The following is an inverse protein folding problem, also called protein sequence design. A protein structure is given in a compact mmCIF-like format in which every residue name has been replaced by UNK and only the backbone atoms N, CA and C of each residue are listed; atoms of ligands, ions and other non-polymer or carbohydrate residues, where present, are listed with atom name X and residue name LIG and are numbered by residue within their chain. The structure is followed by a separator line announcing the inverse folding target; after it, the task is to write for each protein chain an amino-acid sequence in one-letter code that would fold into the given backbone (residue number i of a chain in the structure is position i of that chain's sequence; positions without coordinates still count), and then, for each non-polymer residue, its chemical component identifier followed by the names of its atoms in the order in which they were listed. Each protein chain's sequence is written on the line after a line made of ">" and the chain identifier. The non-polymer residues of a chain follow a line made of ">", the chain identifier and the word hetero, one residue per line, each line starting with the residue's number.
data_IF_861268119094
#
_entry.id   IF_861268119094
#
_cell.length_a   1.000
_cell.length_b   1.000
_cell.length_c   1.000
_cell.angle_alpha   90.00
_cell.angle_beta   90.00
_cell.angle_gamma   90.00
#
_symmetry.space_group_name_H-M   'P 1'
#
loop_
_entity.id
_entity.type
_entity.pdbx_description
1 polymer ?
#
# COMPACT_ATOMS: atom_id res chain seq x y z
N UNK A 1 -7.48 6.26 -12.61
CA UNK A 1 -6.97 4.65 -11.98
C UNK A 1 -7.41 3.72 -11.18
N UNK A 2 -7.62 4.12 -9.70
CA UNK A 2 -7.89 3.45 -8.63
C UNK A 2 -9.41 2.92 -8.59
N UNK A 3 -10.26 3.91 -9.09
CA UNK A 3 -11.43 3.96 -9.06
C UNK A 3 -11.79 2.67 -9.91
N UNK A 4 -11.25 2.55 -11.59
CA UNK A 4 -11.71 1.39 -12.53
C UNK A 4 -10.81 0.05 -12.30
N UNK A 5 -9.75 0.56 -11.79
CA UNK A 5 -9.03 -0.87 -11.01
C UNK A 5 -9.99 -1.88 -10.04
N UNK A 6 -10.58 -1.11 -9.20
CA UNK A 6 -11.51 -1.18 -8.21
C UNK A 6 -12.75 -2.24 -8.28
N UNK A 7 -13.21 -1.29 -9.47
CA UNK A 7 -14.20 -1.75 -9.99
C UNK A 7 -14.85 -2.84 -10.77
N UNK A 8 -13.25 -2.80 -11.84
CA UNK A 8 -12.95 -4.02 -12.60
C UNK A 8 -12.64 -5.28 -11.61
N UNK A 9 -11.72 -4.83 -10.77
CA UNK A 9 -11.91 -6.48 -9.99
C UNK A 9 -12.55 -6.68 -9.18
N UNK A 10 -13.77 -5.96 -8.40
CA UNK A 10 -15.15 -6.68 -7.70
C UNK A 10 -15.95 -7.05 -8.82
N UNK A 11 -15.76 -6.23 -10.29
CA UNK A 11 -17.20 -6.58 -11.22
C UNK A 11 -16.30 -8.00 -11.98
N UNK A 12 -15.53 -8.70 -11.74
CA UNK A 12 -14.88 -9.85 -12.45
C UNK A 12 -14.87 -10.50 -10.84
N UNK A 13 -14.72 -10.34 -9.96
CA UNK A 13 -14.96 -11.42 -8.79
C UNK A 13 -16.86 -11.67 -8.96
N UNK A 14 -17.32 -10.89 -9.01
CA UNK A 14 -18.80 -11.10 -9.24
C UNK A 14 -19.48 -11.63 -10.17
N UNK A 15 -18.57 -11.29 -11.31
CA UNK A 15 -19.48 -11.58 -12.47
C UNK A 15 -19.22 -13.09 -13.04
N UNK A 16 -18.06 -13.62 -12.51
CA UNK A 16 -17.25 -14.71 -13.09
C UNK A 16 -17.96 -15.94 -11.99
N UNK A 17 -18.97 -17.07 -12.73
CA UNK A 17 -19.18 -18.20 -11.75
C UNK A 17 -17.79 -19.15 -11.23
N UNK A 18 -16.89 -18.54 -11.51
CA UNK A 18 -15.47 -18.77 -11.26
C UNK A 18 -15.59 -19.13 -9.57
N UNK A 19 -15.45 -20.24 -9.07
CA UNK A 19 -15.69 -20.71 -7.45
C UNK A 19 -14.13 -19.47 -6.92
N UNK A 20 -14.76 -19.18 -5.80
CA UNK A 20 -13.60 -18.29 -4.82
C UNK A 20 -12.43 -18.91 -4.93
N UNK A 21 -12.18 -20.44 -5.23
CA UNK A 21 -10.84 -21.22 -5.01
C UNK A 21 -10.66 -20.76 -6.26
N UNK A 22 -10.65 -20.15 -7.20
CA UNK A 22 -9.78 -20.31 -8.29
C UNK A 22 -8.79 -18.28 -8.37
N UNK A 23 -10.28 -17.54 -8.02
CA UNK A 23 -9.75 -16.09 -8.73
C UNK A 23 -9.41 -15.58 -6.89
N UNK A 24 -9.61 -15.97 -6.06
CA UNK A 24 -9.01 -15.41 -4.82
C UNK A 24 -7.09 -16.01 -4.66
N UNK A 25 -6.77 -17.34 -4.95
CA UNK A 25 -5.30 -17.72 -5.31
C UNK A 25 -4.98 -16.94 -6.42
N UNK A 26 -5.36 -16.73 -7.33
CA UNK A 26 -4.45 -16.00 -8.57
C UNK A 26 -3.92 -14.28 -8.26
N UNK A 27 -5.09 -13.86 -7.57
CA UNK A 27 -4.85 -12.21 -7.03
C UNK A 27 -4.00 -12.47 -6.34
N UNK A 28 -3.14 -13.65 -5.01
CA UNK A 28 -2.80 -13.99 -3.94
C UNK A 28 -1.51 -14.40 -4.68
N UNK A 29 -1.17 -14.60 -5.59
CA UNK A 29 0.01 -15.01 -6.50
C UNK A 29 0.05 -13.29 -6.90
N UNK A 30 -0.61 -12.51 -7.68
CA UNK A 30 -0.20 -11.21 -8.38
C UNK A 30 0.59 -10.06 -6.69
N UNK A 31 -0.36 -10.56 -5.79
CA UNK A 31 0.26 -10.14 -4.50
C UNK A 31 1.90 -10.57 -4.21
N UNK A 32 1.95 -11.90 -4.37
CA UNK A 32 3.19 -12.92 -3.89
C UNK A 32 4.38 -12.69 -4.92
N UNK A 33 4.02 -11.85 -6.59
CA UNK A 33 5.07 -11.13 -7.30
C UNK A 33 5.58 -10.04 -6.72
N UNK A 34 4.29 -8.87 -6.50
CA UNK A 34 4.45 -7.63 -5.93
C UNK A 34 5.10 -7.65 -4.64
N UNK A 35 5.18 -8.67 -3.79
CA UNK A 35 5.80 -8.52 -2.66
C UNK A 35 7.50 -8.97 -2.79
N UNK A 36 7.73 -10.10 -4.02
CA UNK A 36 9.37 -10.02 -4.21
C UNK A 36 9.79 -9.00 -4.61
N UNK A 37 9.39 -8.16 -5.22
CA UNK A 37 9.69 -6.77 -5.56
C UNK A 37 9.38 -5.43 -5.15
N UNK A 38 8.64 -5.56 -4.08
CA UNK A 38 8.68 -4.39 -2.89
C UNK A 38 9.72 -4.06 -2.19
N UNK A 39 10.26 -2.15 -2.87
CA UNK A 39 11.52 -1.84 -1.89
C UNK A 39 11.29 -2.15 -0.63
N UNK A 40 12.35 -2.01 0.13
CA UNK A 40 12.63 -2.45 1.38
C UNK A 40 14.01 -1.83 1.65
N UNK A 41 14.24 -0.88 2.96
CA UNK A 41 15.23 -0.78 3.45
C UNK A 41 15.89 -1.99 4.53
N UNK A 42 15.52 -2.56 4.52
CA UNK A 42 15.85 -3.67 5.55
C UNK A 42 16.46 -4.61 4.90
N UNK A 43 16.48 -4.99 3.56
CA UNK A 43 16.73 -5.69 2.30
C UNK A 43 18.32 -5.46 1.48
N UNK A 44 19.39 -6.02 2.40
CA UNK A 44 20.79 -5.11 1.33
C UNK A 44 20.68 -5.18 -0.56
N UNK A 45 21.42 -4.31 -0.76
CA UNK A 45 21.14 -4.08 -2.32
C UNK A 45 22.54 -3.44 -2.12
N UNK A 46 23.27 -3.94 -3.07
CA UNK A 46 25.09 -3.10 -3.69
C UNK A 46 24.84 -1.95 -4.56
N UNK A 47 24.82 -0.54 -3.98
CA UNK A 47 24.49 0.11 -4.64
C UNK A 47 23.45 0.92 -4.79
N UNK A 48 22.36 0.45 -3.90
CA UNK A 48 21.11 1.23 -3.64
C UNK A 48 21.06 1.30 -1.90
N UNK A 49 19.85 2.22 -1.47
CA UNK A 49 19.49 2.22 -0.46
C UNK A 49 18.09 1.17 0.31
N UNK A 50 17.84 0.83 -0.89
CA UNK A 50 17.05 -0.53 -1.24
C UNK A 50 16.88 -1.27 -1.92
N UNK A 51 16.45 -2.61 -1.06
CA UNK A 51 16.58 -3.59 -1.78
C UNK A 51 15.46 -4.55 -1.93
N UNK A 52 15.31 -5.55 -3.26
CA UNK A 52 14.03 -5.98 -2.61
C UNK A 52 14.38 -7.66 -2.72
N UNK A 53 13.66 -8.40 -2.69
CA UNK A 53 13.81 -9.85 -2.59
C UNK A 53 14.27 -10.97 -3.54
N UNK A 54 13.88 -10.82 -4.79
CA UNK A 54 14.35 -10.93 -5.98
C UNK A 54 15.77 -10.34 -6.55
N UNK A 55 15.80 -8.84 -6.40
CA UNK A 55 17.50 -8.43 -6.28
C UNK A 55 18.25 -9.06 -4.99
N UNK A 56 18.12 -9.29 -3.78
CA UNK A 56 18.77 -10.42 -2.68
C UNK A 56 18.94 -11.77 -3.25
N UNK A 57 18.40 -12.32 -4.08
CA UNK A 57 18.47 -13.83 -4.04
C UNK A 57 19.40 -13.79 -5.84
N UNK A 58 19.08 -12.31 -6.42
CA UNK A 58 19.77 -12.40 -7.77
C UNK A 58 21.54 -12.58 -7.41
N UNK A 59 21.68 -11.50 -6.33
CA UNK A 59 22.60 -10.69 -5.90
C UNK A 59 23.36 -12.32 -5.23
N UNK A 60 23.05 -12.88 -4.52
CA UNK A 60 23.31 -13.89 -3.56
C UNK A 60 23.79 -15.11 -4.89
N UNK A 61 23.38 -15.33 -5.39
CA UNK A 61 23.83 -16.12 -6.55
C UNK A 61 25.15 -16.16 -7.57
N UNK A 62 25.30 -15.18 -7.12
CA UNK A 62 26.69 -14.32 -7.70
C UNK A 62 26.92 -14.95 -9.48
N UNK A 63 25.60 -15.43 -9.73
CA UNK A 63 25.61 -16.13 -11.47
C UNK A 63 25.56 -14.60 -12.35
N UNK A 64 26.22 -14.68 -13.48
CA UNK A 64 25.94 -13.86 -14.58
C UNK A 64 24.70 -14.74 -15.54
N UNK A 65 23.86 -13.67 -15.09
CA UNK A 65 22.27 -14.28 -15.97
C UNK A 65 22.26 -13.24 -16.83
N UNK A 66 20.98 -13.52 -18.14
CA UNK A 66 20.66 -12.52 -18.89
C UNK A 66 20.02 -11.40 -17.98
N UNK A 67 19.70 -10.18 -18.47
CA UNK A 67 19.33 -9.49 -18.40
C UNK A 67 18.14 -9.49 -19.25
N UNK A 68 16.81 -8.99 -18.36
CA UNK A 68 15.36 -9.08 -19.60
C UNK A 68 15.06 -7.42 -19.57
N UNK A 69 14.79 -6.93 -18.60
CA UNK A 69 14.24 -5.52 -18.80
C UNK A 69 15.43 -4.40 -18.51
N UNK A 70 16.08 -3.72 -19.06
CA UNK A 70 16.84 -2.82 -17.84
C UNK A 70 17.89 -3.14 -16.92
N UNK A 71 17.86 -3.10 -15.51
CA UNK A 71 18.84 -3.67 -14.76
C UNK A 71 17.90 -5.48 -13.85
N UNK A 72 16.83 -5.24 -14.71
CA UNK A 72 15.97 -6.70 -14.12
C UNK A 72 16.37 -8.12 -14.72
N UNK A 73 16.69 -9.36 -14.48
CA UNK A 73 17.65 -9.95 -14.59
C UNK A 73 16.81 -11.56 -14.63
N UNK A 74 17.06 -12.60 -15.12
CA UNK A 74 16.44 -13.76 -14.91
C UNK A 74 15.83 -14.49 -13.62
N UNK A 75 17.19 -14.34 -12.61
CA UNK A 75 16.60 -14.68 -11.61
C UNK A 75 15.63 -13.65 -10.59
N UNK A 76 15.40 -12.73 -11.15
CA UNK A 76 14.56 -11.87 -10.23
C UNK A 76 13.34 -12.51 -10.70
N UNK A 77 12.91 -12.28 -12.15
CA UNK A 77 11.98 -12.80 -13.10
C UNK A 77 11.43 -14.36 -12.26
N UNK A 78 12.23 -14.81 -12.50
CA UNK A 78 12.30 -16.43 -11.58
C UNK A 78 11.50 -16.22 -10.00
N UNK A 79 12.25 -15.65 -9.06
CA UNK A 79 12.15 -15.39 -7.85
C UNK A 79 10.99 -14.98 -7.88
N UNK A 80 10.20 -14.07 -8.40
CA UNK A 80 9.10 -13.52 -8.51
C UNK A 80 8.06 -14.32 -8.61
N UNK A 81 8.51 -15.17 -9.83
CA UNK A 81 7.09 -15.85 -10.18
C UNK A 81 7.13 -16.98 -9.62
N UNK A 82 8.27 -17.80 -8.79
CA UNK A 82 8.26 -18.50 -7.96
C UNK A 82 7.19 -17.98 -6.41
N UNK A 83 7.67 -16.87 -6.14
CA UNK A 83 7.09 -16.40 -4.45
C UNK A 83 5.52 -16.02 -5.16
N UNK A 84 4.87 -16.03 -6.84
CA UNK A 84 3.60 -16.03 -7.14
C UNK A 84 2.82 -17.32 -6.80
N UNK A 85 3.34 -17.88 -7.48
CA UNK A 85 3.04 -19.32 -7.54
C UNK A 85 3.23 -19.63 -6.07
N UNK A 86 4.03 -20.21 -5.14
CA UNK A 86 3.85 -20.61 -3.97
C UNK A 86 2.42 -19.60 -3.15
N UNK A 87 2.56 -18.40 -3.30
CA UNK A 87 1.07 -17.72 -2.94
C UNK A 87 0.16 -17.99 -3.01
N UNK A 88 0.02 -18.75 -4.72
CA UNK A 88 -1.46 -19.43 -5.09
C UNK A 88 -1.58 -20.78 -4.87
N UNK A 89 -0.41 -21.32 -4.52
CA UNK A 89 -0.61 -22.71 -4.13
C UNK A 89 -1.12 -23.00 -3.07
N UNK A 90 -0.63 -21.97 -2.06
CA UNK A 90 -0.49 -22.02 -0.23
C UNK A 90 -2.34 -21.55 0.00
N UNK A 91 -2.40 -20.22 -0.85
CA UNK A 91 -3.66 -20.11 -0.96
C UNK A 91 -5.21 -21.17 -1.00
N UNK A 92 -4.82 -21.90 -2.45
CA UNK A 92 -5.56 -22.83 -2.92
C UNK A 92 -5.60 -23.94 -1.81
N UNK A 93 -4.49 -23.78 -1.56
CA UNK A 93 -4.49 -25.54 -0.23
C UNK A 93 -5.61 -24.76 0.99
N UNK A 94 -5.59 -23.19 1.14
CA UNK A 94 -6.40 -22.65 2.55
C UNK A 94 -7.81 -23.27 2.05
N UNK A 95 -8.09 -22.31 0.88
CA UNK A 95 -9.20 -22.11 0.47
C UNK A 95 -9.96 -24.02 0.30
N UNK A 96 -8.99 -24.72 -0.23
CA UNK A 96 -9.91 -26.50 -0.27
C UNK A 96 -10.16 -26.69 0.80
N UNK A 97 -9.59 -26.28 2.04
CA UNK A 97 -10.18 -26.53 3.24
C UNK A 97 -11.24 -25.98 3.99
N UNK A 98 -10.92 -24.93 3.52
CA UNK A 98 -12.53 -24.00 4.12
C UNK A 98 -12.16 -22.84 3.35
N UNK A 99 -13.31 -22.35 2.60
CA UNK A 99 -13.11 -20.84 1.98
C UNK A 99 -13.38 -19.93 2.75
N UNK A 100 -14.40 -20.11 4.11
CA UNK A 100 -14.31 -18.53 5.38
C UNK A 100 -13.10 -18.40 5.61
N UNK A 101 -12.17 -19.25 6.43
CA UNK A 101 -10.90 -19.45 6.84
C UNK A 101 -9.76 -19.00 5.83
N UNK A 102 -9.91 -19.33 4.75
CA UNK A 102 -8.94 -18.80 3.78
C UNK A 102 -8.88 -17.43 3.10
N UNK A 103 -10.71 -17.01 3.02
CA UNK A 103 -10.68 -15.73 3.09
C UNK A 103 -10.13 -14.92 4.00
N UNK A 104 -10.74 -14.52 5.23
CA UNK A 104 -10.44 -14.26 6.19
C UNK A 104 -8.79 -14.13 6.61
N UNK A 105 -8.05 -15.12 6.45
CA UNK A 105 -6.53 -15.61 6.37
C UNK A 105 -6.11 -14.60 5.20
N UNK A 106 -6.69 -14.72 3.90
CA UNK A 106 -6.00 -13.78 3.02
C UNK A 106 -6.06 -11.88 3.29
N UNK A 107 -6.88 -11.62 3.75
CA UNK A 107 -7.63 -10.70 3.95
C UNK A 107 -6.87 -9.94 5.52
N UNK A 108 -6.67 -10.85 6.38
CA UNK A 108 -5.69 -10.45 7.30
C UNK A 108 -4.27 -10.07 6.65
N UNK A 109 -3.98 -11.02 6.28
CA UNK A 109 -2.48 -10.89 5.55
C UNK A 109 -2.19 -9.89 4.16
N UNK A 110 -2.95 -9.45 3.51
CA UNK A 110 -3.25 -8.40 2.65
C UNK A 110 -3.47 -7.53 3.18
N UNK A 111 -4.30 -6.88 4.27
CA UNK A 111 -4.50 -6.03 5.27
C UNK A 111 -3.08 -5.69 5.81
N UNK A 112 -2.43 -6.83 6.30
CA UNK A 112 -1.41 -6.63 7.36
C UNK A 112 -0.40 -5.93 5.81
N UNK A 113 -0.20 -5.93 4.98
CA UNK A 113 0.76 -6.14 3.81
C UNK A 113 0.78 -4.84 3.41
N UNK A 114 -0.52 -3.62 2.78
CA UNK A 114 -1.31 -3.01 2.73
C UNK A 114 -1.31 -1.88 4.20
N UNK A 115 -0.64 -2.03 5.64
CA UNK A 115 -0.65 -1.49 6.47
C UNK A 115 1.21 -1.06 6.37
N UNK A 116 1.48 -2.19 6.67
CA UNK A 116 3.39 -2.32 6.50
C UNK A 116 3.73 -1.33 5.17
N UNK A 117 2.92 -1.10 3.70
CA UNK A 117 3.36 -0.08 3.43
C UNK A 117 3.03 1.26 3.34
N UNK A 118 2.00 1.33 4.00
CA UNK A 118 0.95 2.93 4.03
C UNK A 118 2.12 3.19 5.06
N UNK A 119 2.43 2.50 6.64
CA UNK A 119 3.28 2.80 7.12
C UNK A 119 4.68 3.29 6.93
N UNK A 120 5.42 2.62 6.09
CA UNK A 120 6.61 3.32 5.68
C UNK A 120 6.69 4.25 4.54
N UNK A 121 5.55 4.52 4.01
CA UNK A 121 5.00 6.21 3.22
C UNK A 121 4.89 7.18 3.98
N UNK A 122 3.96 6.99 5.22
CA UNK A 122 3.46 8.21 6.36
C UNK A 122 4.88 8.31 7.29
N UNK A 123 5.67 7.35 7.66
CA UNK A 123 6.81 7.78 8.53
C UNK A 123 7.90 8.47 7.45
N UNK A 124 8.00 8.01 6.38
CA UNK A 124 9.09 9.01 5.30
C UNK A 124 8.50 10.74 5.01
N UNK A 125 7.11 10.80 5.11
CA UNK A 125 6.60 12.25 4.58
C UNK A 125 6.64 12.93 6.26
N UNK A 126 6.31 11.94 6.92
CA UNK A 126 6.84 12.89 8.44
C UNK A 126 8.04 13.12 8.92
N UNK A 127 9.12 12.41 8.25
CA UNK A 127 10.42 12.39 9.00
C UNK A 127 11.28 13.51 7.75
N UNK A 128 10.51 13.01 6.85
CA UNK A 128 11.70 14.15 5.45
C UNK A 128 12.13 15.14 5.70
N UNK A 129 11.16 16.31 5.86
CA UNK A 129 11.32 17.62 6.15
C UNK A 129 12.74 17.97 8.15
N UNK A 130 12.36 16.77 8.12
CA UNK A 130 13.64 16.49 9.14
C UNK A 130 14.67 15.84 9.26
N UNK A 131 15.31 15.55 7.75
CA UNK A 131 16.17 14.34 7.75
C UNK A 131 17.81 15.40 7.64
N UNK A 132 17.64 16.97 6.86
CA UNK A 132 18.70 17.50 6.71
C UNK A 132 19.25 17.79 8.02
N UNK A 133 18.32 17.97 9.04
CA UNK A 133 18.73 18.70 10.79
C UNK A 133 19.42 17.22 11.06
N UNK A 134 19.05 16.27 10.92
CA UNK A 134 18.92 14.84 11.98
C UNK A 134 20.74 14.55 11.13
N UNK A 135 20.80 14.14 10.20
CA UNK A 135 21.86 14.04 9.07
C UNK A 135 23.11 14.81 9.68
N UNK A 136 22.94 16.35 8.94
CA UNK A 136 23.69 17.09 9.05
C UNK A 136 24.16 17.97 10.03
N UNK A 137 23.11 18.61 10.75
CA UNK A 137 23.12 19.20 12.35
C UNK A 137 23.84 17.97 13.67
N UNK A 138 22.68 17.23 13.54
CA UNK A 138 22.71 16.95 14.95
C UNK A 138 23.87 15.32 14.87
N UNK A 139 24.29 14.90 13.45
CA UNK A 139 25.00 13.69 13.10
C UNK A 139 24.48 12.82 13.35
N UNK A 140 23.12 12.12 13.37
CA UNK A 140 22.28 11.28 14.02
C UNK A 140 22.26 10.53 12.62
N UNK A 141 21.72 9.36 13.16
CA UNK A 141 21.94 8.11 11.65
C UNK A 141 20.05 8.20 11.79
N UNK A 142 19.63 8.52 10.50
CA UNK A 142 18.49 8.61 10.09
C UNK A 142 17.53 7.13 10.75
N UNK A 143 18.13 6.29 11.07
CA UNK A 143 17.04 5.04 11.38
C UNK A 143 16.79 5.65 13.18
N UNK A 144 17.22 6.47 13.34
CA UNK A 144 16.79 6.88 14.82
C UNK A 144 15.91 8.01 14.48
N UNK A 145 15.27 8.57 13.53
CA UNK A 145 14.21 9.54 13.23
C UNK A 145 13.03 8.95 12.41
N UNK A 146 13.75 7.55 11.89
CA UNK A 146 12.34 6.57 11.08
C UNK A 146 11.80 6.28 12.42
N UNK A 147 12.62 5.63 13.39
CA UNK A 147 12.17 5.29 15.05
C UNK A 147 10.84 6.16 15.18
N UNK A 148 11.37 6.60 15.50
CA UNK A 148 10.73 7.66 15.90
C UNK A 148 9.60 8.37 15.57
N UNK A 149 9.52 8.41 14.15
CA UNK A 149 8.39 8.07 13.30
C UNK A 149 7.54 7.26 13.27
N UNK A 150 8.16 6.06 13.04
CA UNK A 150 7.25 5.22 13.29
C UNK A 150 6.62 4.52 14.38
N UNK A 151 7.22 5.16 15.88
CA UNK A 151 6.34 5.16 17.04
C UNK A 151 4.94 6.06 16.70
N UNK A 152 5.67 7.27 16.70
CA UNK A 152 4.77 8.36 16.70
C UNK A 152 3.23 7.55 15.04
N UNK A 153 3.17 7.28 15.08
CA UNK A 153 2.47 6.67 13.97
C UNK A 153 1.39 5.65 14.59
N UNK A 154 2.53 4.68 14.88
CA UNK A 154 1.62 3.77 15.84
C UNK A 154 0.70 4.10 16.61
N UNK A 155 1.33 5.03 17.90
CA UNK A 155 0.36 6.11 18.73
C UNK A 155 -0.24 6.39 18.09
N UNK A 156 -0.11 7.41 16.95
CA UNK A 156 -1.68 7.86 16.52
C UNK A 156 -2.34 6.76 16.02
N UNK A 157 -1.99 6.27 15.33
CA UNK A 157 -3.20 4.90 14.79
C UNK A 157 -3.82 4.06 15.97
N UNK A 158 -2.85 3.65 16.93
CA UNK A 158 -3.76 2.59 18.15
C UNK A 158 -5.35 3.87 18.75
N UNK A 159 -4.59 5.11 19.03
CA UNK A 159 -5.64 6.27 19.18
C UNK A 159 -6.73 6.67 18.23
N UNK A 160 -6.32 6.30 17.85
CA UNK A 160 -7.46 7.38 16.35
C UNK A 160 -8.22 5.87 15.52
N UNK A 161 -8.12 4.73 15.50
CA UNK A 161 -8.27 3.34 14.79
C UNK A 161 -10.16 3.28 15.13
N UNK A 162 -10.42 3.51 16.05
CA UNK A 162 -11.88 3.08 16.44
C UNK A 162 -12.97 4.02 15.34
N UNK A 163 -12.56 5.01 15.68
CA UNK A 163 -13.50 6.19 14.19
C UNK A 163 -13.09 6.08 13.01
N UNK A 164 -11.84 5.53 12.70
CA UNK A 164 -11.82 5.35 11.39
C UNK A 164 -12.17 4.46 10.48
N UNK A 165 -12.21 3.37 11.66
CA UNK A 165 -12.26 1.87 11.12
C UNK A 165 -13.70 1.98 10.23
N UNK A 166 -15.16 2.42 11.49
CA UNK A 166 -16.37 2.51 11.48
C UNK A 166 -16.69 3.44 10.42
N UNK A 167 -15.81 4.65 10.20
CA UNK A 167 -16.50 5.54 8.97
C UNK A 167 -15.92 4.59 7.69
N UNK A 168 -14.31 4.05 7.79
CA UNK A 168 -14.14 3.42 6.45
C UNK A 168 -15.30 1.99 6.31
N UNK A 169 -15.49 0.85 7.32
CA UNK A 169 -16.23 0.07 6.56
C UNK A 169 -17.75 0.17 6.50
N UNK A 170 -18.43 0.97 7.30
CA UNK A 170 -19.67 1.52 6.92
C UNK A 170 -20.26 3.13 6.12
N UNK A 171 -19.81 3.66 6.23
CA UNK A 171 -20.04 5.17 5.88
C UNK A 171 -19.33 5.53 4.35
N UNK A 172 -18.50 4.83 4.27
CA UNK A 172 -17.80 5.54 2.59
C UNK A 172 -18.76 4.35 1.85
N UNK A 173 -18.71 2.98 2.48
CA UNK A 173 -19.78 1.76 1.81
C UNK A 173 -19.63 0.46 2.26
N UNK A 174 -20.80 0.14 2.34
CA UNK A 174 -20.98 -1.29 3.66
C UNK A 174 -19.74 -2.54 2.86
N UNK A 175 -18.84 -2.48 3.75
CA UNK A 175 -17.47 -3.47 3.18
C UNK A 175 -17.79 -4.86 3.80
N UNK A 176 -18.66 -5.64 2.46
CA UNK A 176 -18.51 -6.97 2.84
C UNK A 176 -16.70 -7.73 2.95
N UNK A 177 -16.75 -9.16 2.73
CA UNK A 177 -15.34 -9.52 2.68
C UNK A 177 -14.54 -9.55 1.10
N UNK A 178 -15.40 -10.00 0.09
CA UNK A 178 -15.17 -9.84 -0.43
C UNK A 178 -14.86 -8.40 -1.37
N UNK A 179 -15.71 -7.47 -1.17
CA UNK A 179 -15.61 -6.35 -1.14
C UNK A 179 -14.26 -5.43 -1.00
N UNK A 180 -13.90 -5.77 0.73
CA UNK A 180 -12.49 -5.97 0.64
C UNK A 180 -11.49 -5.86 0.18
N UNK A 181 -11.78 -7.26 -0.32
CA UNK A 181 -10.53 -7.67 -1.61
C UNK A 181 -10.39 -7.23 -2.42
N UNK A 182 -11.65 -6.94 -2.82
CA UNK A 182 -11.72 -6.19 -4.44
C UNK A 182 -11.33 -4.30 -4.23
N UNK A 183 -11.09 -3.81 -2.69
CA UNK A 183 -10.73 -2.38 -2.41
C UNK A 183 -9.02 -2.50 -2.21
N UNK A 184 -8.52 -3.80 -1.36
CA UNK A 184 -7.46 -3.41 -1.16
C UNK A 184 -6.58 -4.12 -2.21
N UNK A 185 -6.46 -4.84 -2.87
CA UNK A 185 -6.15 -5.17 -3.83
C UNK A 185 -5.50 -4.44 -5.13
N UNK A 186 -6.39 -3.71 -5.86
CA UNK A 186 -5.99 -2.74 -6.42
C UNK A 186 -5.11 -1.59 -6.01
N UNK A 187 -5.60 -1.32 -4.63
CA UNK A 187 -5.33 -0.64 -3.91
C UNK A 187 -3.63 -0.75 -3.47
N UNK A 188 -3.63 -1.54 -3.23
CA UNK A 188 -1.88 -2.55 -3.17
C UNK A 188 -1.13 -2.37 -4.00
N UNK A 189 -1.74 -2.76 -5.45
CA UNK A 189 -1.12 -2.91 -6.48
C UNK A 189 -1.02 -1.24 -7.04
N UNK A 190 -1.57 -0.44 -7.33
CA UNK A 190 -1.36 1.02 -7.40
C UNK A 190 0.10 1.36 -6.23
N UNK A 191 -0.19 1.04 -5.65
CA UNK A 191 0.42 1.94 -4.35
C UNK A 191 1.92 1.40 -4.73
N UNK A 192 2.24 -0.07 -5.02
CA UNK A 192 3.57 -0.64 -4.97
C UNK A 192 4.18 0.12 -6.14
N UNK A 193 3.21 -0.07 -7.04
CA UNK A 193 4.17 0.32 -8.64
C UNK A 193 3.92 2.13 -8.95
N UNK A 194 3.63 2.18 -7.96
CA UNK A 194 4.17 3.95 -7.94
C UNK A 194 5.31 4.12 -7.49
N UNK A 195 5.54 3.54 -5.79
CA UNK A 195 6.55 3.94 -4.81
C UNK A 195 7.92 3.06 -6.10
N UNK A 196 7.67 1.96 -6.53
CA UNK A 196 8.85 1.04 -7.69
C UNK A 196 9.10 2.16 -8.44
N UNK A 197 7.96 3.39 -9.08
CA UNK A 197 8.44 4.03 -10.06
C UNK A 197 9.04 5.22 -9.55
N UNK A 198 8.77 5.52 -8.19
CA UNK A 198 9.25 6.87 -7.27
C UNK A 198 8.22 8.47 -7.39
N UNK A 199 7.15 7.89 -7.64
CA UNK A 199 5.52 8.46 -7.98
C UNK A 199 5.66 8.76 -6.49
N UNK A 200 5.63 9.89 -5.83
CA UNK A 200 4.85 10.60 -4.63
C UNK A 200 3.33 10.02 -4.30
N UNK A 201 2.83 9.31 -3.48
CA UNK A 201 1.29 8.86 -3.96
C UNK A 201 1.02 9.23 -2.40
N UNK A 202 -0.24 9.81 -2.16
CA UNK A 202 -1.05 9.54 -1.26
C UNK A 202 -1.96 8.48 -1.15
N UNK A 203 -1.37 7.44 -0.41
CA UNK A 203 -2.05 6.43 0.34
C UNK A 203 -3.53 6.35 0.48
N UNK A 204 -3.34 7.29 1.54
CA UNK A 204 -5.31 7.38 2.00
C UNK A 204 -6.44 8.05 0.71
N UNK A 205 -5.70 8.64 -0.66
CA UNK A 205 -6.41 8.74 -1.14
C UNK A 205 -6.79 7.52 -2.66
N UNK A 206 -5.74 6.56 -2.55
CA UNK A 206 -5.65 5.39 -3.33
C UNK A 206 -6.59 4.53 -3.02
N UNK A 207 -6.55 4.16 -1.26
CA UNK A 207 -7.49 3.19 -0.91
C UNK A 207 -8.86 4.07 -0.53
N UNK A 208 -9.36 5.04 -0.89
CA UNK A 208 -10.42 5.93 -0.59
C UNK A 208 -11.24 5.54 -2.24
N UNK A 209 -10.37 5.59 -3.35
CA UNK A 209 -11.04 5.74 -4.42
C UNK A 209 -11.11 3.99 -5.12
N UNK A 210 -10.20 3.14 -4.28
CA UNK A 210 -10.41 1.86 -4.40
C UNK A 210 -11.78 1.19 -3.91
N UNK A 211 -11.90 1.07 -2.25
CA UNK A 211 -12.97 1.43 -1.82
C UNK A 211 -14.52 1.88 -2.38
N UNK A 212 -14.68 3.45 -2.84
CA UNK A 212 -15.30 3.82 -3.74
C UNK A 212 -15.37 2.98 -5.18
N UNK A 213 -14.40 2.91 -5.57
CA UNK A 213 -14.41 1.78 -7.28
C UNK A 213 -14.98 0.77 -7.09
N UNK A 214 -14.83 -0.33 -5.59
CA UNK A 214 -15.52 -1.32 -5.21
C UNK A 214 -17.01 -1.25 -5.19
N UNK A 215 -17.19 -0.62 -4.38
CA UNK A 215 -18.61 -0.47 -4.52
C UNK A 215 -19.74 -0.10 -5.41
N UNK A 216 -19.08 0.82 -6.60
CA UNK A 216 -19.77 0.89 -7.85
C UNK A 216 -20.27 -0.21 -8.35
N UNK A 217 -19.78 -1.91 -7.77
CA UNK A 217 -19.85 -2.60 -8.53
C UNK A 217 -21.40 -3.28 -8.41
N UNK A 218 -22.02 -3.05 -6.88
CA UNK A 218 -23.08 -3.34 -6.18
C UNK A 218 -24.45 -2.05 -7.09
N UNK A 219 -24.00 -0.94 -7.56
CA UNK A 219 -24.69 0.03 -7.77
C UNK A 219 -24.51 1.26 -7.38
N UNK A 220 -24.70 2.44 -7.77
CA UNK A 220 -24.77 4.06 -7.09
C UNK A 220 -25.17 4.07 -5.81
N UNK A 221 -26.26 3.24 -5.12
CA UNK A 221 -27.07 3.38 -4.45
C UNK A 221 -25.67 3.07 -3.24
N UNK A 222 -24.81 2.34 -3.25
CA UNK A 222 -23.68 1.36 -2.44
C UNK A 222 -22.72 2.88 -2.02
N UNK A 223 -22.61 4.18 -2.74
CA UNK A 223 -21.88 4.96 -2.13
C UNK A 223 -22.18 6.32 -1.89
N UNK A 224 -22.15 6.61 -0.76
CA UNK A 224 -22.26 8.32 -0.26
C UNK A 224 -21.67 9.17 -1.25
N UNK A 225 -22.19 9.59 -2.52
CA UNK A 225 -22.03 10.77 -3.32
C UNK A 225 -21.79 12.26 -2.15
N UNK A 226 -21.96 12.62 -1.57
CA UNK A 226 -22.16 13.78 -0.30
C UNK A 226 -20.93 13.30 0.89
N UNK A 227 -20.87 12.14 0.95
CA UNK A 227 -19.30 11.81 1.87
C UNK A 227 -18.36 12.05 0.81
N UNK A 228 -18.02 11.56 -0.19
CA UNK A 228 -17.34 11.69 -0.83
C UNK A 228 -16.98 13.29 -1.28
N UNK A 229 -18.18 13.78 -1.85
CA UNK A 229 -17.65 15.08 -2.01
C UNK A 229 -17.10 16.23 -1.00
N UNK A 230 -17.80 16.09 0.44
CA UNK A 230 -17.18 16.66 1.69
C UNK A 230 -15.74 16.28 1.56
N UNK A 231 -15.57 15.07 1.71
CA UNK A 231 -14.03 14.39 1.97
C UNK A 231 -12.78 15.31 1.01
N UNK A 232 -13.07 15.05 -0.41
CA UNK A 232 -12.28 16.18 -1.66
C UNK A 232 -12.50 17.80 -1.05
N UNK A 233 -13.97 18.35 -0.63
CA UNK A 233 -13.56 19.75 0.10
C UNK A 233 -12.44 19.56 1.41
N UNK A 234 -12.57 19.27 1.88
CA UNK A 234 -11.82 18.69 3.28
C UNK A 234 -10.30 18.38 2.67
N UNK A 235 -9.75 17.65 1.71
CA UNK A 235 -8.57 17.77 1.41
C UNK A 235 -8.07 19.37 0.78
N UNK A 236 -8.57 19.44 -0.10
CA UNK A 236 -8.55 20.89 -0.19
C UNK A 236 -8.46 22.06 0.64
N UNK A 237 -9.36 22.15 1.29
CA UNK A 237 -8.95 23.12 2.90
C UNK A 237 -7.94 22.78 3.56
N UNK A 238 -7.41 21.58 3.66
CA UNK A 238 -6.16 21.28 4.76
C UNK A 238 -4.99 21.22 3.99
N UNK A 239 -4.80 21.22 2.21
CA UNK A 239 -4.31 21.75 1.92
C UNK A 239 -3.70 23.06 1.93
N UNK A 240 -4.48 23.73 1.25
CA UNK A 240 -4.49 25.26 1.69
C UNK A 240 -4.05 25.77 2.67
N UNK A 241 -4.78 25.17 3.69
CA UNK A 241 -4.75 25.51 5.76
C UNK A 241 -3.32 25.34 6.06
N UNK A 242 -2.57 23.94 6.14
CA UNK A 242 -1.40 23.60 5.68
C UNK A 242 -0.15 24.55 4.89
N UNK A 243 -0.58 24.82 4.02
CA UNK A 243 0.62 26.21 2.99
C UNK A 243 0.01 27.11 4.00
N UNK A 244 -0.77 27.70 4.45
CA UNK A 244 -0.95 29.54 4.53
C UNK A 244 -0.46 29.59 6.46
N UNK A 245 -0.67 28.41 6.96
CA UNK A 245 -0.07 28.08 8.33
C UNK A 245 1.11 27.65 8.18
N UNK A 246 1.94 27.45 7.15
CA UNK A 246 3.37 26.82 7.04
C UNK A 246 3.99 28.44 7.04
N UNK A 247 3.47 29.08 5.91
CA UNK A 247 4.09 30.10 5.24
C UNK A 247 3.85 31.35 6.39
N UNK A 248 3.18 31.30 7.32
CA UNK A 248 2.74 32.04 8.55
C UNK A 248 3.74 31.88 9.21
N UNK A 249 3.83 30.85 9.60
CA UNK A 249 4.82 30.71 11.14
C UNK A 249 6.39 30.91 10.86
N UNK A 250 6.86 30.25 9.32
CA UNK A 250 8.13 30.93 8.42
C UNK A 250 7.97 32.18 8.79
N UNK A 251 7.11 33.05 8.12
CA UNK A 251 7.14 34.63 7.82
C UNK A 251 7.54 34.93 9.79
N UNK A 252 6.57 34.15 10.91
CA UNK A 252 7.48 34.66 11.92
C UNK A 252 8.56 34.58 12.75
N UNK A 253 8.64 33.19 12.51
CA UNK A 253 10.23 32.96 12.84
C UNK A 253 11.21 33.42 12.00
N UNK A 254 11.41 33.97 10.83
CA UNK A 254 12.15 35.02 10.14
C UNK A 254 12.16 36.28 10.47
N UNK A 255 11.34 36.62 11.15
CA UNK A 255 11.42 37.71 11.97
C UNK A 255 12.50 37.99 13.17
N UNK A 256 12.08 36.97 14.28
CA UNK A 256 12.12 36.69 15.58
C UNK A 256 13.34 36.20 15.23
N UNK A 257 13.98 35.23 14.80
CA UNK A 257 15.48 34.55 14.94
C UNK A 257 16.22 35.21 13.35
#
# INVERSE_FOLDING_TARGET
>A
MSITIAYTTGYLLRRTSLSEQITLPILGGIVGIIVANMPSALIPAPGTAQGTIASYVSNSLEMSVPTIIGAYDLVMVSTSLILGLFAVGLLRRILNRSIDHGVRLFLIGLGSLVAFSSGGSQVGLATGPLEPLFESQLRLPGTILLSIGAIGILLGAWMGSPRILQAVARDYSSLGVLRSIAALIPAFIIAQTAIILGYPISFNNIILWSIIGSGLTEGTESISVRKTSYTVAIWLLTLFGAGVTGFILYRIFAVIL
#
